data_IF_206549115676
#
_entry.id   IF_206549115676
#
_cell.length_a   1.000
_cell.length_b   1.000
_cell.length_c   1.000
_cell.angle_alpha   90.00
_cell.angle_beta   90.00
_cell.angle_gamma   90.00
#
_symmetry.space_group_name_H-M   'P 1'
#
loop_
_entity.id
_entity.type
_entity.pdbx_description
1 polymer ?
#
# COMPACT_ATOMS: atom_id res chain seq x y z
N UNK A 1 -29.77 -8.95 -11.92
CA UNK A 1 -29.59 -8.23 -10.87
C UNK A 1 -28.09 -8.52 -10.77
N UNK A 2 -27.48 -8.81 -11.81
CA UNK A 2 -25.50 -8.90 -11.42
C UNK A 2 -25.27 -7.67 -12.46
N UNK A 3 -25.85 -7.30 -13.17
CA UNK A 3 -25.49 -6.34 -14.51
C UNK A 3 -24.48 -5.26 -13.95
N UNK A 4 -24.92 -4.38 -12.92
CA UNK A 4 -23.64 -3.58 -12.09
C UNK A 4 -22.38 -3.86 -12.08
N UNK A 5 -22.38 -5.07 -11.59
CA UNK A 5 -20.83 -5.77 -11.13
C UNK A 5 -20.23 -6.40 -12.89
N UNK A 6 -20.76 -6.33 -13.67
CA UNK A 6 -20.41 -6.75 -15.08
C UNK A 6 -20.01 -5.48 -15.46
N UNK A 7 -20.70 -4.30 -15.32
CA UNK A 7 -20.04 -2.98 -15.50
C UNK A 7 -18.84 -2.58 -15.05
N UNK A 8 -18.28 -2.84 -13.57
CA UNK A 8 -17.71 -2.75 -12.82
C UNK A 8 -15.93 -3.79 -13.33
N UNK A 9 -16.27 -4.89 -13.56
CA UNK A 9 -15.23 -5.61 -14.47
C UNK A 9 -15.06 -5.19 -16.18
N UNK A 10 -15.87 -3.73 -16.67
CA UNK A 10 -15.89 -3.85 -17.79
C UNK A 10 -14.65 -3.30 -17.73
N UNK A 11 -13.74 -2.85 -18.73
CA UNK A 11 -12.20 -2.30 -18.99
C UNK A 11 -12.47 -0.48 -19.42
N UNK A 12 -13.49 -0.17 -20.26
CA UNK A 12 -13.91 1.26 -20.18
C UNK A 12 -14.58 1.56 -19.18
N UNK A 13 -15.07 1.10 -18.30
CA UNK A 13 -15.77 1.62 -17.50
C UNK A 13 -14.91 1.97 -16.66
N UNK A 14 -13.85 0.88 -16.08
CA UNK A 14 -13.00 1.24 -14.76
C UNK A 14 -11.95 2.44 -15.37
N UNK A 15 -11.70 2.41 -16.77
CA UNK A 15 -10.92 2.94 -17.22
C UNK A 15 -11.15 4.56 -16.64
N UNK A 16 -12.72 4.84 -17.26
CA UNK A 16 -13.42 6.27 -17.16
C UNK A 16 -13.48 6.72 -15.79
N UNK A 17 -13.92 5.56 -14.36
CA UNK A 17 -14.23 5.83 -13.09
C UNK A 17 -12.46 5.94 -12.56
N UNK A 18 -11.37 5.27 -12.77
CA UNK A 18 -10.56 5.52 -12.24
C UNK A 18 -9.89 7.29 -13.05
N UNK A 19 -10.20 7.79 -14.28
CA UNK A 19 -9.65 8.90 -14.33
C UNK A 19 -10.76 9.95 -13.86
N UNK A 20 -12.15 10.01 -13.30
CA UNK A 20 -12.67 10.70 -12.70
C UNK A 20 -11.78 10.67 -11.08
N UNK A 21 -11.57 9.44 -10.87
CA UNK A 21 -11.41 9.52 -9.33
C UNK A 21 -9.96 10.18 -8.97
N UNK A 22 -9.26 9.83 -9.86
CA UNK A 22 -7.64 10.24 -9.45
C UNK A 22 -7.23 11.50 -9.47
N UNK A 23 -7.90 12.60 -9.67
CA UNK A 23 -7.46 14.24 -9.40
C UNK A 23 -8.47 14.64 -7.88
N UNK A 24 -9.22 13.82 -7.85
CA UNK A 24 -9.82 14.31 -6.62
C UNK A 24 -9.28 13.48 -5.48
N UNK A 25 -8.78 12.31 -5.78
CA UNK A 25 -8.03 11.26 -4.44
C UNK A 25 -6.46 12.31 -3.97
N UNK A 26 -5.91 12.52 -5.25
CA UNK A 26 -4.45 13.44 -4.86
C UNK A 26 -4.96 14.70 -4.71
N UNK A 27 -5.90 15.65 -4.96
CA UNK A 27 -6.17 16.76 -4.17
C UNK A 27 -6.33 16.54 -2.72
N UNK A 28 -6.96 15.76 -2.85
CA UNK A 28 -7.33 15.30 -1.16
C UNK A 28 -6.08 14.76 -0.02
N UNK A 29 -5.55 14.17 -1.04
CA UNK A 29 -4.12 13.53 -0.37
C UNK A 29 -3.46 14.61 0.21
N UNK A 30 -3.10 15.72 -1.01
CA UNK A 30 -1.83 16.43 -0.72
C UNK A 30 -2.23 17.43 0.80
N UNK A 31 -4.06 17.90 0.12
CA UNK A 31 -4.43 18.67 1.66
C UNK A 31 -4.29 17.49 2.67
N UNK A 32 -4.69 16.51 2.62
CA UNK A 32 -4.06 15.79 4.54
C UNK A 32 -2.83 15.34 4.62
N UNK A 33 -2.21 15.17 3.89
CA UNK A 33 -0.40 14.90 4.20
C UNK A 33 0.25 16.14 4.01
N UNK A 34 -0.21 17.54 3.31
CA UNK A 34 0.44 18.74 3.95
C UNK A 34 -0.64 19.25 5.34
N UNK A 35 -1.53 18.90 5.70
CA UNK A 35 -1.78 19.33 7.35
C UNK A 35 -0.90 18.22 8.38
N UNK A 36 -0.96 16.95 7.75
CA UNK A 36 -0.41 15.85 8.55
C UNK A 36 1.31 16.68 9.09
N UNK A 37 1.82 16.64 7.83
CA UNK A 37 2.81 16.73 8.19
C UNK A 37 3.92 18.13 9.22
N UNK A 38 2.72 20.04 8.75
CA UNK A 38 3.07 20.74 9.45
C UNK A 38 2.51 20.51 10.91
N UNK A 39 1.59 19.67 10.80
CA UNK A 39 0.77 19.86 12.24
C UNK A 39 1.89 18.78 12.88
N UNK A 40 2.24 17.49 12.50
CA UNK A 40 2.99 16.65 12.94
C UNK A 40 4.66 17.36 13.28
N UNK A 41 4.94 17.61 12.03
CA UNK A 41 6.32 18.10 12.41
C UNK A 41 6.94 19.21 12.92
N UNK A 42 6.43 20.17 13.14
CA UNK A 42 6.19 21.16 13.64
C UNK A 42 5.32 21.57 14.66
N UNK A 43 4.22 21.23 14.85
CA UNK A 43 3.00 21.51 16.32
C UNK A 43 3.08 20.63 17.13
N UNK A 44 3.20 19.60 16.90
CA UNK A 44 3.18 18.04 17.43
C UNK A 44 4.02 18.08 18.36
N UNK A 45 3.86 18.14 20.26
CA UNK A 45 4.70 18.50 21.21
C UNK A 45 5.54 16.87 20.84
N UNK A 46 6.46 17.10 21.76
CA UNK A 46 7.89 16.37 21.54
C UNK A 46 7.29 14.57 22.29
N UNK A 47 7.69 13.45 22.12
CA UNK A 47 7.50 12.52 23.07
C UNK A 47 8.08 12.79 24.28
N UNK A 48 7.86 12.12 25.28
CA UNK A 48 8.20 12.10 26.45
C UNK A 48 9.67 11.16 26.95
N UNK A 49 9.47 10.37 26.21
CA UNK A 49 10.68 8.82 26.22
C UNK A 49 11.21 9.23 25.00
N UNK A 50 11.22 9.44 23.78
CA UNK A 50 11.62 9.68 22.80
C UNK A 50 11.73 10.67 21.60
N UNK A 51 12.15 12.12 22.67
CA UNK A 51 11.68 13.36 21.93
C UNK A 51 11.22 13.70 20.53
N UNK A 52 12.15 14.84 19.99
CA UNK A 52 11.82 14.70 18.50
C UNK A 52 11.97 13.46 17.47
N UNK A 53 12.35 12.74 18.18
CA UNK A 53 12.81 11.52 17.14
C UNK A 53 11.55 10.21 16.49
N UNK A 54 10.74 10.82 17.64
CA UNK A 54 9.05 10.60 17.81
C UNK A 54 8.86 10.91 16.63
N UNK A 55 8.96 12.06 15.86
CA UNK A 55 8.24 12.60 14.48
C UNK A 55 7.90 12.00 13.50
N UNK A 56 9.13 11.23 13.52
CA UNK A 56 9.74 10.15 11.87
C UNK A 56 8.15 9.54 11.99
N UNK A 57 6.99 8.82 12.74
CA UNK A 57 6.04 8.29 12.93
C UNK A 57 4.73 8.74 12.19
N UNK A 58 4.74 9.78 12.08
CA UNK A 58 3.79 10.71 11.38
C UNK A 58 4.27 9.98 9.39
N UNK A 59 5.34 9.57 9.21
CA UNK A 59 6.02 9.12 7.56
C UNK A 59 5.92 7.38 8.03
N UNK A 60 6.31 6.97 9.36
CA UNK A 60 6.95 6.02 9.11
C UNK A 60 5.34 4.37 9.27
N UNK A 61 4.84 4.78 10.53
CA UNK A 61 3.67 4.08 10.49
C UNK A 61 2.49 4.00 9.61
N UNK A 62 1.76 5.44 8.91
CA UNK A 62 0.94 5.17 7.67
C UNK A 62 1.79 4.43 6.51
N UNK A 63 3.13 4.51 6.24
CA UNK A 63 4.06 3.66 5.06
C UNK A 63 4.11 1.87 5.67
N UNK A 64 4.57 1.98 6.90
CA UNK A 64 3.85 0.50 7.19
C UNK A 64 2.79 0.02 7.25
N UNK A 65 1.57 0.70 7.48
CA UNK A 65 0.57 0.35 6.97
C UNK A 65 -0.33 0.07 6.21
N UNK A 66 0.32 1.01 4.82
CA UNK A 66 0.24 1.10 3.50
C UNK A 66 0.98 -0.33 2.87
N UNK A 67 2.12 -0.85 3.15
CA UNK A 67 2.53 -1.56 2.93
C UNK A 67 1.85 -3.21 2.66
N UNK A 68 1.30 -3.10 4.17
CA UNK A 68 0.00 -4.58 4.48
C UNK A 68 -1.16 -4.58 3.97
N UNK A 69 -1.71 -2.96 3.82
CA UNK A 69 -2.77 -2.40 3.14
C UNK A 69 -2.82 -2.93 1.69
N UNK A 70 -2.04 -2.68 0.91
CA UNK A 70 -1.43 -2.69 -0.58
C UNK A 70 -1.39 -4.34 -1.16
N UNK A 71 -0.35 -4.74 -0.32
CA UNK A 71 -0.40 -6.11 -0.65
C UNK A 71 -1.36 -7.12 -0.14
N UNK A 72 -2.47 -6.87 0.81
CA UNK A 72 -3.37 -7.07 0.91
C UNK A 72 -4.77 -7.12 0.26
N UNK A 73 -4.85 -5.82 -0.75
CA UNK A 73 -5.62 -5.48 -1.72
C UNK A 73 -5.00 -6.26 -3.02
N UNK A 74 -3.74 -6.26 -3.02
CA UNK A 74 -3.37 -6.66 -4.02
C UNK A 74 -3.60 -8.78 -4.38
N UNK A 75 -3.78 -9.32 -2.99
CA UNK A 75 -3.63 -10.99 -3.29
C UNK A 75 -5.25 -10.67 -3.53
N UNK A 76 -5.92 -9.92 -2.51
CA UNK A 76 -7.56 -9.87 -3.03
C UNK A 76 -7.80 -10.32 -4.64
N UNK A 77 -7.25 -9.04 -4.93
CA UNK A 77 -7.49 -8.79 -6.41
C UNK A 77 -7.33 -10.11 -7.38
N UNK A 78 -5.66 -10.68 -7.09
CA UNK A 78 -5.54 -11.18 -7.90
C UNK A 78 -6.32 -12.80 -7.44
N UNK A 79 -6.51 -13.03 -6.47
CA UNK A 79 -8.01 -14.37 -5.76
C UNK A 79 -9.61 -13.78 -6.86
N UNK A 80 -9.74 -12.86 -6.91
CA UNK A 80 -10.99 -12.34 -7.83
C UNK A 80 -10.61 -12.83 -9.39
N UNK A 81 -9.35 -12.16 -9.61
CA UNK A 81 -9.25 -12.95 -11.11
C UNK A 81 -9.17 -13.82 -11.59
N UNK A 82 -8.52 -14.95 -10.23
CA UNK A 82 -8.19 -16.39 -10.38
C UNK A 82 -9.26 -17.01 -10.43
N UNK A 83 -10.68 -16.72 -9.31
CA UNK A 83 -11.69 -17.19 -9.11
C UNK A 83 -12.63 -17.11 -10.25
N UNK A 84 -13.35 -16.05 -10.16
CA UNK A 84 -14.27 -14.92 -11.06
C UNK A 84 -13.63 -15.27 -12.80
N UNK A 85 -12.48 -15.47 -12.75
CA UNK A 85 -11.94 -14.99 -14.29
C UNK A 85 -12.14 -13.61 -14.35
N UNK A 86 -12.29 -12.63 -13.34
CA UNK A 86 -12.18 -10.98 -13.78
C UNK A 86 -11.34 -10.80 -14.85
N UNK A 87 -10.72 -10.03 -15.82
CA UNK A 87 -9.36 -9.75 -15.89
C UNK A 87 -9.05 -8.09 -15.22
N UNK A 88 -9.73 -7.68 -15.08
CA UNK A 88 -9.43 -5.99 -14.90
C UNK A 88 -8.97 -6.55 -12.67
N UNK A 89 -9.01 -7.51 -12.39
CA UNK A 89 -8.25 -7.98 -11.18
C UNK A 89 -6.92 -8.11 -11.04
N UNK A 90 -6.31 -9.07 -12.64
CA UNK A 90 -4.93 -8.84 -12.51
C UNK A 90 -4.24 -7.73 -12.58
N UNK A 91 -5.32 -6.49 -13.53
CA UNK A 91 -4.83 -5.41 -13.49
C UNK A 91 -4.78 -4.22 -12.74
N UNK A 92 -5.29 -4.48 -11.81
CA UNK A 92 -5.61 -3.95 -10.27
C UNK A 92 -4.53 -4.38 -9.58
N UNK A 93 -4.25 -5.92 -9.49
CA UNK A 93 -2.91 -6.32 -8.79
C UNK A 93 -1.61 -5.81 -9.37
N UNK A 94 -1.58 -5.85 -10.65
CA UNK A 94 -0.26 -5.51 -11.27
C UNK A 94 0.05 -4.04 -10.72
N UNK A 95 -1.47 -2.85 -11.17
CA UNK A 95 -0.77 -1.40 -10.80
C UNK A 95 -0.88 -1.15 -9.48
N UNK A 96 -1.14 -2.00 -8.50
CA UNK A 96 -0.88 -1.84 -6.82
C UNK A 96 0.67 -2.28 -6.60
N UNK A 97 1.21 -3.67 -7.02
CA UNK A 97 2.38 -3.96 -6.67
C UNK A 97 3.68 -3.20 -6.19
N UNK A 98 3.81 -2.04 -7.15
CA UNK A 98 4.55 -0.80 -6.94
C UNK A 98 4.60 -0.03 -6.36
N UNK A 99 3.99 0.44 -6.40
CA UNK A 99 2.71 1.47 -5.02
C UNK A 99 3.39 0.51 -3.53
N UNK A 100 2.67 -0.87 -3.68
CA UNK A 100 3.12 -1.23 -2.20
C UNK A 100 4.89 -1.56 -2.07
N UNK A 101 5.04 -1.74 -3.23
CA UNK A 101 6.28 -2.21 -3.06
C UNK A 101 7.43 -0.69 -2.08
N UNK A 102 7.03 0.21 -2.90
CA UNK A 102 7.67 1.59 -2.44
C UNK A 102 6.76 1.70 -1.22
N UNK A 103 5.68 1.56 -0.01
CA UNK A 103 5.57 2.07 0.68
C UNK A 103 6.30 1.25 1.71
N UNK A 104 6.25 -0.30 1.42
CA UNK A 104 7.30 -1.13 2.18
C UNK A 104 8.61 -0.26 2.29
N UNK A 105 9.42 -0.17 0.89
CA UNK A 105 10.60 0.12 1.47
C UNK A 105 10.57 1.83 2.25
N UNK A 106 9.69 2.43 1.96
CA UNK A 106 9.92 3.69 2.73
C UNK A 106 10.14 3.48 3.88
N UNK A 107 8.66 2.10 4.39
CA UNK A 107 8.45 1.90 6.29
C UNK A 107 10.27 1.34 6.47
N UNK A 108 10.84 0.93 5.70
CA UNK A 108 11.93 0.18 6.19
C UNK A 108 13.34 1.15 6.40
N UNK A 109 13.21 1.79 5.73
CA UNK A 109 14.37 3.41 5.43
C UNK A 109 13.99 4.15 6.78
N UNK A 110 12.90 4.58 7.06
CA UNK A 110 12.09 5.30 7.88
C UNK A 110 12.43 4.42 9.51
N UNK A 111 12.05 3.17 9.13
CA UNK A 111 11.77 2.41 10.48
C UNK A 111 13.62 2.50 10.77
N UNK A 112 14.51 2.10 10.08
CA UNK A 112 16.05 1.99 9.98
C UNK A 112 16.33 3.39 10.61
N UNK A 113 15.96 4.72 9.92
CA UNK A 113 16.48 6.16 10.36
C UNK A 113 15.86 6.16 12.12
N UNK A 114 14.78 5.58 12.54
CA UNK A 114 14.15 5.29 13.87
C UNK A 114 14.64 4.51 14.64
N UNK A 115 15.54 3.65 14.29
CA UNK A 115 15.69 2.53 14.83
C UNK A 115 17.63 3.00 15.61
N UNK A 116 17.87 3.84 14.87
CA UNK A 116 19.41 4.40 15.37
C UNK A 116 19.25 5.21 16.90
N UNK A 117 18.36 6.07 16.68
CA UNK A 117 18.62 6.58 18.11
C UNK A 117 17.97 5.51 19.26
N UNK A 118 16.70 5.33 18.92
CA UNK A 118 15.74 4.20 19.80
C UNK A 118 16.81 2.74 20.21
N UNK A 119 16.97 2.59 19.18
CA UNK A 119 17.80 0.89 19.47
C UNK A 119 19.50 0.71 19.46
N UNK A 120 20.02 2.23 19.22
CA UNK A 120 21.73 2.33 18.93
C UNK A 120 21.67 1.42 17.40
N UNK A 121 21.15 1.05 17.12
CA UNK A 121 21.69 0.19 15.35
C UNK A 121 20.56 0.75 14.62
N UNK A 122 21.39 0.69 13.04
CA UNK A 122 19.99 1.43 11.89
C UNK A 122 19.13 0.00 11.72
N UNK A 123 19.82 -1.90 11.67
CA UNK A 123 19.17 -2.38 11.69
C UNK A 123 19.19 -3.43 12.96
N UNK A 124 18.03 -4.46 13.16
CA UNK A 124 18.55 -5.60 14.02
C UNK A 124 17.73 -6.60 12.94
N UNK A 125 18.20 -8.23 13.47
CA UNK A 125 17.34 -8.76 12.97
C UNK A 125 16.14 -9.29 13.82
N UNK A 126 15.28 -8.31 14.26
CA UNK A 126 13.94 -8.19 14.58
C UNK A 126 12.42 -9.00 13.77
N UNK A 127 12.20 -9.81 14.01
CA UNK A 127 10.96 -10.28 13.47
C UNK A 127 9.90 -9.58 12.54
N UNK A 128 9.88 -8.10 12.64
CA UNK A 128 9.22 -7.36 12.21
C UNK A 128 10.07 -6.82 11.33
N UNK A 129 10.75 -6.54 11.50
CA UNK A 129 11.85 -6.04 10.10
C UNK A 129 11.83 -7.04 9.65
N UNK A 130 12.30 -7.88 9.77
CA UNK A 130 12.72 -9.18 8.57
C UNK A 130 11.57 -9.41 8.08
N UNK A 131 10.32 -9.62 8.39
CA UNK A 131 9.33 -10.01 7.98
C UNK A 131 8.76 -8.87 6.88
N UNK A 132 8.89 -7.38 7.64
CA UNK A 132 8.72 -6.77 6.20
C UNK A 132 9.49 -6.71 5.17
N UNK A 133 10.97 -6.46 5.33
CA UNK A 133 12.03 -7.07 4.35
C UNK A 133 11.35 -8.72 3.22
N UNK A 134 11.06 -9.10 4.08
CA UNK A 134 10.66 -10.27 2.80
C UNK A 134 9.34 -10.36 2.45
N UNK A 135 8.05 -8.68 2.75
CA UNK A 135 7.28 -8.31 2.08
C UNK A 135 7.60 -7.50 0.79
N UNK A 136 8.97 -6.81 0.64
CA UNK A 136 9.45 -6.06 0.28
C UNK A 136 9.81 -7.16 -0.98
N UNK A 137 10.22 -8.30 -0.79
CA UNK A 137 10.90 -9.19 -1.86
C UNK A 137 9.87 -9.99 -2.34
N UNK A 138 8.51 -10.24 -1.68
CA UNK A 138 7.23 -10.69 -2.35
C UNK A 138 6.17 -9.85 -2.92
N UNK A 139 6.79 -8.26 -3.15
CA UNK A 139 6.19 -7.47 -4.33
C UNK A 139 7.43 -7.69 -5.62
N UNK A 140 8.83 -7.42 -5.17
CA UNK A 140 9.60 -7.50 -6.41
C UNK A 140 9.33 -9.32 -6.86
N UNK A 141 9.63 -9.88 -6.71
CA UNK A 141 8.84 -11.56 -6.82
C UNK A 141 7.41 -11.23 -7.56
N UNK A 142 6.66 -11.17 -7.22
CA UNK A 142 5.24 -10.87 -7.78
C UNK A 142 5.23 -9.45 -9.11
N UNK A 143 5.85 -8.20 -9.07
CA UNK A 143 6.40 -7.49 -10.67
C UNK A 143 7.34 -8.36 -11.04
N UNK A 144 8.30 -8.96 -11.21
CA UNK A 144 9.39 -10.01 -11.94
C UNK A 144 8.51 -11.28 -12.41
N UNK A 145 7.53 -11.82 -11.74
CA UNK A 145 7.09 -13.33 -12.73
C UNK A 145 6.15 -12.90 -13.66
N UNK A 146 5.59 -11.74 -13.73
CA UNK A 146 4.68 -11.70 -14.71
C UNK A 146 5.12 -11.20 -15.86
N UNK A 147 6.09 -10.14 -16.41
CA UNK A 147 7.35 -10.48 -17.83
C UNK A 147 8.32 -11.84 -17.71
N UNK A 148 8.17 -12.80 -17.10
CA UNK A 148 9.13 -13.57 -17.12
C UNK A 148 8.39 -14.97 -18.17
N UNK A 149 6.94 -14.67 -17.86
CA UNK A 149 6.44 -15.25 -19.26
C UNK A 149 6.48 -14.99 -20.32
N UNK A 150 5.86 -15.75 -21.66
CA UNK A 150 5.99 -15.13 -22.83
C UNK A 150 4.41 -15.44 -23.11
N UNK A 151 3.83 -16.05 -22.58
CA UNK A 151 1.97 -15.93 -21.92
C UNK A 151 1.83 -14.83 -21.40
N UNK A 152 1.46 -13.70 -21.51
CA UNK A 152 0.97 -12.79 -20.62
C UNK A 152 0.01 -13.26 -19.35
N UNK A 153 -1.27 -14.36 -20.03
CA UNK A 153 -2.04 -14.50 -18.78
C UNK A 153 -1.56 -16.03 -17.77
N UNK A 154 -0.43 -16.69 -18.47
CA UNK A 154 0.52 -17.55 -17.37
C UNK A 154 1.28 -16.52 -16.23
N UNK A 155 1.59 -15.31 -16.65
CA UNK A 155 2.45 -14.80 -15.80
C UNK A 155 1.21 -14.10 -15.13
N UNK A 156 0.33 -13.61 -15.53
CA UNK A 156 -0.87 -12.89 -14.72
C UNK A 156 -1.35 -14.18 -13.76
N UNK A 157 -1.78 -15.43 -13.75
CA UNK A 157 -1.60 -16.48 -12.87
C UNK A 157 -0.65 -16.31 -12.07
N UNK A 158 0.87 -16.66 -12.24
CA UNK A 158 1.50 -16.73 -11.42
C UNK A 158 2.19 -15.85 -10.66
N UNK A 159 2.11 -14.45 -10.54
CA UNK A 159 1.92 -13.28 -10.00
C UNK A 159 0.90 -13.18 -9.27
N UNK A 160 -0.30 -13.91 -9.42
CA UNK A 160 -1.49 -13.77 -8.96
C UNK A 160 -1.04 -14.77 -7.43
N UNK A 161 -1.03 -15.94 -7.72
CA UNK A 161 -0.78 -16.98 -6.58
C UNK A 161 0.47 -16.52 -5.77
N UNK A 162 1.42 -16.23 -6.48
CA UNK A 162 2.65 -15.18 -5.78
C UNK A 162 1.62 -14.84 -4.35
N UNK A 163 1.05 -13.76 -4.82
CA UNK A 163 0.78 -12.50 -4.22
C UNK A 163 -0.27 -13.02 -3.15
N UNK A 164 -0.99 -14.32 -3.00
CA UNK A 164 -2.42 -14.84 -2.53
C UNK A 164 -1.53 -15.81 -1.16
N UNK A 165 0.23 -17.17 -2.31
CA UNK A 165 0.33 -17.07 -0.63
C UNK A 165 1.12 -16.62 0.03
N UNK A 166 1.88 -15.09 -0.56
CA UNK A 166 2.65 -14.06 0.09
C UNK A 166 1.94 -13.18 1.37
N UNK A 167 0.39 -13.18 0.87
CA UNK A 167 -0.26 -12.49 1.93
C UNK A 167 -0.37 -13.09 3.24
N UNK A 168 0.09 -14.59 3.74
CA UNK A 168 0.28 -15.33 4.96
C UNK A 168 1.48 -14.33 5.98
N UNK A 169 2.11 -13.50 4.96
CA UNK A 169 3.41 -12.69 5.95
C UNK A 169 2.90 -11.68 6.26
N UNK A 170 1.74 -11.07 6.00
CA UNK A 170 0.99 -10.05 6.21
C UNK A 170 0.77 -10.27 8.41
N UNK A 171 -0.47 -11.19 8.65
CA UNK A 171 -0.57 -11.23 9.86
C UNK A 171 0.75 -11.64 10.25
N UNK A 172 1.89 -12.29 9.88
CA UNK A 172 2.99 -12.14 10.65
C UNK A 172 3.64 -11.51 11.02
N UNK A 173 3.40 -10.12 10.24
CA UNK A 173 4.23 -8.82 10.25
C UNK A 173 3.47 -8.19 11.83
N UNK A 174 2.20 -7.90 11.61
CA UNK A 174 0.98 -7.45 12.67
C UNK A 174 1.60 -7.84 13.93
N UNK A 175 1.39 -9.11 13.84
CA UNK A 175 1.36 -9.82 14.88
C UNK A 175 2.91 -10.08 15.64
N UNK A 176 3.49 -10.16 15.12
CA UNK A 176 5.15 -10.03 15.33
C UNK A 176 5.64 -9.59 16.54
N UNK A 177 5.29 -8.72 17.00
CA UNK A 177 5.48 -8.07 18.36
C UNK A 177 4.55 -8.93 19.69
N UNK A 178 3.80 -9.63 19.39
CA UNK A 178 2.92 -10.59 20.41
C UNK A 178 3.69 -12.00 19.88
N UNK A 179 3.88 -12.09 19.55
CA UNK A 179 4.60 -13.70 19.11
C UNK A 179 5.85 -14.33 19.38
N UNK A 180 6.80 -13.28 19.26
CA UNK A 180 7.90 -12.75 20.19
C UNK A 180 8.43 -11.76 20.06
N UNK A 181 9.69 -12.09 21.27
CA UNK A 181 10.38 -10.86 21.29
C UNK A 181 11.10 -10.19 20.67
N UNK A 182 10.25 -8.72 20.37
CA UNK A 182 10.86 -7.78 19.45
C UNK A 182 10.99 -6.49 20.31
N UNK A 183 12.17 -5.51 19.24
CA UNK A 183 12.36 -4.30 19.72
C UNK A 183 11.20 -3.26 19.57
N UNK A 184 10.34 -3.44 18.81
CA UNK A 184 9.21 -2.57 18.45
C UNK A 184 8.43 -2.55 19.77
N UNK A 185 7.72 -1.35 19.53
CA UNK A 185 6.51 -1.20 20.75
C UNK A 185 5.24 -1.64 20.50
N UNK A 186 4.64 -2.30 21.31
CA UNK A 186 3.31 -2.38 20.42
C UNK A 186 2.29 -1.55 20.31
N UNK A 187 1.51 -2.03 19.69
CA UNK A 187 0.09 -1.36 19.31
C UNK A 187 0.16 0.17 20.08
N UNK A 188 0.10 1.24 19.54
CA UNK A 188 -0.34 2.38 20.16
C UNK A 188 -1.69 3.03 20.35
N UNK A 189 -1.91 2.77 18.66
CA UNK A 189 -3.29 3.08 17.93
C UNK A 189 -4.33 2.05 18.00
N UNK A 190 -3.75 1.21 17.01
CA UNK A 190 -4.62 -0.24 16.44
C UNK A 190 -4.66 -1.15 17.33
N UNK A 191 -5.34 -0.94 18.77
CA UNK A 191 -5.95 -1.59 19.58
C UNK A 191 -7.21 -1.86 20.44
N UNK A 192 -7.78 -2.90 21.07
CA UNK A 192 -8.71 -2.35 22.14
C UNK A 192 -8.76 -1.66 23.30
N UNK A 193 -9.06 -0.58 22.97
CA UNK A 193 -9.15 0.80 24.07
C UNK A 193 -8.92 1.87 23.56
N UNK A 194 -8.73 3.22 24.31
CA UNK A 194 -7.88 4.07 23.78
C UNK A 194 -6.65 4.15 23.39
N UNK A 195 -6.42 5.14 22.03
CA UNK A 195 -4.83 5.14 22.02
C UNK A 195 -4.21 5.67 22.74
N UNK A 196 -2.68 5.17 23.05
CA UNK A 196 -2.11 6.03 23.89
C UNK A 196 -1.20 6.97 23.48
N UNK A 197 -1.88 8.26 22.75
CA UNK A 197 -1.02 9.42 22.72
C UNK A 197 -2.24 10.65 22.52
N UNK A 198 -1.66 11.40 23.06
CA UNK A 198 -2.20 12.80 23.19
C UNK A 198 -2.88 13.14 21.89
N UNK A 199 -4.22 13.53 21.44
CA UNK A 199 -4.27 14.36 20.79
C UNK A 199 -4.25 15.04 19.63
N UNK A 200 -3.18 15.81 20.12
CA UNK A 200 -2.14 16.80 19.85
C UNK A 200 -1.06 15.97 18.70
N UNK A 201 -0.99 14.80 19.47
CA UNK A 201 -0.11 13.55 17.97
C UNK A 201 -0.67 12.67 17.28
N UNK A 202 -2.28 12.52 17.58
CA UNK A 202 -3.18 11.77 16.99
C UNK A 202 -3.51 11.87 16.24
N UNK A 203 -4.28 13.36 15.90
CA UNK A 203 -4.57 14.19 14.78
C UNK A 203 -4.02 13.85 13.49
N UNK A 204 -3.01 14.61 13.74
CA UNK A 204 -1.86 14.67 12.72
C UNK A 204 -1.74 13.10 12.25
N UNK A 205 -1.42 12.28 13.00
CA UNK A 205 -1.45 10.63 12.46
C UNK A 205 -2.12 10.31 11.74
N UNK A 206 -3.29 10.49 12.51
CA UNK A 206 -4.84 10.02 11.11
C UNK A 206 -4.65 10.31 10.11
N UNK A 207 -4.29 12.04 10.13
CA UNK A 207 -4.52 12.82 8.60
C UNK A 207 -3.55 12.53 8.08
N UNK A 208 -2.01 11.75 8.10
CA UNK A 208 -1.28 11.08 7.28
C UNK A 208 -1.68 10.20 7.24
N UNK A 209 -2.43 8.78 7.70
CA UNK A 209 -2.89 7.61 7.40
C UNK A 209 -3.83 7.89 6.55
N UNK A 210 -4.77 8.83 6.18
CA UNK A 210 -5.63 9.01 5.62
C UNK A 210 -4.94 9.70 4.02
N UNK A 211 -4.05 10.57 4.31
CA UNK A 211 -3.44 11.69 3.24
C UNK A 211 -2.67 10.42 2.53
N UNK A 212 -2.56 8.96 3.00
CA UNK A 212 -1.60 8.33 2.51
C UNK A 212 -2.36 6.80 1.57
N UNK A 213 -3.55 6.54 1.80
CA UNK A 213 -4.49 5.99 1.87
C UNK A 213 -4.54 6.83 0.58
N UNK A 214 -5.44 7.95 0.63
CA UNK A 214 -5.87 8.71 -0.68
C UNK A 214 -5.16 9.17 -1.95
N UNK A 215 -3.46 9.23 -1.78
CA UNK A 215 -1.99 9.18 -2.36
C UNK A 215 -2.13 7.46 -3.23
N UNK A 216 -2.26 6.71 -2.17
CA UNK A 216 -2.41 5.47 -3.06
C UNK A 216 -3.96 4.92 -3.42
N UNK A 217 -4.75 5.18 -3.38
CA UNK A 217 -5.82 5.22 -4.24
C UNK A 217 -5.60 6.61 -5.67
N UNK A 218 -5.13 8.15 -5.83
CA UNK A 218 -5.08 7.82 -6.66
C UNK A 218 -3.81 7.68 -7.73
N UNK A 219 -2.64 6.97 -7.32
CA UNK A 219 -1.78 6.89 -7.98
C UNK A 219 -1.40 4.94 -8.43
N UNK A 220 -2.93 4.11 -7.80
CA UNK A 220 -3.64 3.07 -8.17
C UNK A 220 -4.28 3.79 -9.29
N UNK A 221 -5.12 4.61 -9.31
CA UNK A 221 -6.11 4.94 -10.16
C UNK A 221 -5.47 5.38 -11.57
N UNK A 222 -4.30 6.16 -11.67
CA UNK A 222 -3.22 6.43 -12.26
C UNK A 222 -2.66 5.31 -13.14
N UNK A 223 -2.06 4.50 -12.49
CA UNK A 223 -1.37 3.45 -13.01
C UNK A 223 -2.45 2.16 -13.61
N UNK A 224 -3.88 2.17 -13.28
CA UNK A 224 -4.68 1.33 -13.84
C UNK A 224 -5.57 1.92 -14.88
N UNK A 225 -5.35 3.02 -14.91
CA UNK A 225 -5.75 3.62 -16.59
C UNK A 225 -4.51 3.22 -17.36
N UNK A 226 -3.57 3.13 -16.98
CA UNK A 226 -2.24 2.22 -18.07
C UNK A 226 -2.41 1.22 -18.55
N UNK A 227 -2.41 0.26 -17.29
CA UNK A 227 -2.44 -1.10 -16.72
C UNK A 227 -3.76 -1.44 -18.53
N UNK A 228 -4.83 -0.73 -17.82
CA UNK A 228 -5.93 -1.32 -18.84
C UNK A 228 -5.88 -0.56 -20.26
N UNK A 229 -5.23 0.66 -20.69
CA UNK A 229 -4.86 0.78 -22.17
C UNK A 229 -3.72 -0.45 -22.54
N UNK A 230 -2.88 -0.48 -22.06
CA UNK A 230 -2.02 -1.92 -22.31
C UNK A 230 -2.54 -2.87 -22.88
N UNK A 231 -3.17 -3.70 -21.69
CA UNK A 231 -3.97 -4.78 -21.67
C UNK A 231 -4.91 -4.81 -23.31
N UNK A 232 -5.64 -3.81 -23.36
CA UNK A 232 -6.60 -3.99 -24.14
C UNK A 232 -6.57 -2.78 -25.58
N UNK A 233 -4.59 -2.57 -25.64
CA UNK A 233 -4.12 -1.96 -26.91
C UNK A 233 -4.76 -2.11 -28.01
N UNK A 234 -5.24 -3.49 -28.65
CA UNK A 234 -5.87 -3.64 -29.49
C UNK A 234 -7.52 -3.06 -29.83
N UNK A 235 -7.84 -2.87 -28.91
CA UNK A 235 -9.57 -2.50 -28.63
C UNK A 235 -10.20 -1.40 -29.35
N UNK A 236 -10.90 -1.27 -29.92
CA UNK A 236 -11.56 -0.23 -30.82
C UNK A 236 -11.86 1.31 -29.63
N UNK A 237 -12.37 0.89 -29.03
CA UNK A 237 -12.40 1.59 -27.84
C UNK A 237 -10.82 2.72 -27.09
N UNK A 238 -9.82 1.96 -27.26
CA UNK A 238 -8.23 1.98 -27.09
C UNK A 238 -8.01 3.29 -27.79
N UNK A 239 -8.37 2.45 -29.24
CA UNK A 239 -7.71 3.62 -30.36
C UNK A 239 -8.83 5.50 -30.42
N UNK A 240 -9.63 5.14 -29.86
CA UNK A 240 -10.79 6.56 -29.45
C UNK A 240 -10.69 7.30 -28.39
N UNK A 241 -10.18 6.53 -27.35
CA UNK A 241 -9.66 7.49 -25.81
C UNK A 241 -8.35 7.99 -26.12
N UNK A 242 -7.64 7.50 -26.97
CA UNK A 242 -6.00 7.86 -27.44
C UNK A 242 -6.41 9.39 -28.43
N UNK A 243 -7.13 9.69 -28.71
CA UNK A 243 -7.59 10.34 -30.18
C UNK A 243 -8.11 11.76 -29.47
N UNK A 244 -8.87 11.25 -28.33
CA UNK A 244 -9.65 12.60 -27.70
C UNK A 244 -8.45 13.34 -26.55
#
# INVERSE_FOLDING_TARGET
MWTWFYKLASPPHVYGAAAALAPWFLGLAALTIGYGLVAGLVFAPPDYQQGDAFRIIYVHAPSAWLSLFAYTSMAIAGAIALIWRIKIGHAVAAASAPIGASFTLLALVTGSLWGRPMWGTYWAWDPRLTSELILLFLYVGVMSLRPAFEDPARGDRAAALLAIVGVVNVPIIHYSVQWWNSLHQGATVAKLGKPSMPGSMLWPLLSMLLGFMLFYGAVLCMRLQGEVLNRERQAKWVREAIKS
#
